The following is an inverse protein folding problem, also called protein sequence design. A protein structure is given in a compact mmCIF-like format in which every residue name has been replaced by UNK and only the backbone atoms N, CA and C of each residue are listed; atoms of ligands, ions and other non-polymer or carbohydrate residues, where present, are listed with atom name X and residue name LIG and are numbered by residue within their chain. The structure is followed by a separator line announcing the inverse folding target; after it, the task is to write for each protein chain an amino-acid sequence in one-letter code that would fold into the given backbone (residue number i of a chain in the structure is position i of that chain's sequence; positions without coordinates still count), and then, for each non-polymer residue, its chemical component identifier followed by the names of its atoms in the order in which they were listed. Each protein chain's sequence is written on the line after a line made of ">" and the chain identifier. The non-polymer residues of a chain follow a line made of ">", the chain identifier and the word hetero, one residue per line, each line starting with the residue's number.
data_IF_369936568386
#
_entry.id   IF_369936568386
#
_cell.length_a   1.000
_cell.length_b   1.000
_cell.length_c   1.000
_cell.angle_alpha   90.00
_cell.angle_beta   90.00
_cell.angle_gamma   90.00
#
_symmetry.space_group_name_H-M   'P 1'
#
loop_
_entity.id
_entity.type
_entity.pdbx_description
1 polymer ?
#
# COMPACT_ATOMS: atom_id res chain seq x y z
N UNK A 1 7.27 -3.02 20.84
CA UNK A 1 6.59 -2.36 20.00
C UNK A 1 7.89 -2.47 18.98
N UNK A 2 8.44 -3.71 18.33
CA UNK A 2 9.40 -3.47 17.25
C UNK A 2 9.26 -2.50 16.08
N UNK A 3 10.46 -1.19 16.17
CA UNK A 3 9.65 -0.06 15.67
C UNK A 3 9.37 -0.78 13.96
N UNK A 4 9.17 -0.24 13.13
CA UNK A 4 8.34 -0.23 11.78
C UNK A 4 10.15 -0.43 11.18
N UNK A 5 11.10 0.70 11.47
CA UNK A 5 12.41 0.55 10.65
C UNK A 5 12.78 -1.11 10.27
N UNK A 6 12.71 -1.64 11.76
CA UNK A 6 13.20 -3.15 11.67
C UNK A 6 12.62 -4.22 11.27
N UNK A 7 11.79 -3.93 10.86
CA UNK A 7 10.64 -4.62 10.25
C UNK A 7 11.06 -4.44 8.80
N UNK A 8 10.80 -3.24 8.43
CA UNK A 8 11.50 -3.04 7.00
C UNK A 8 12.71 -3.51 6.63
N UNK A 9 13.65 -3.17 7.40
CA UNK A 9 15.46 -3.44 6.97
C UNK A 9 15.11 -4.80 6.57
N UNK A 10 14.53 -5.87 8.07
CA UNK A 10 14.18 -7.02 8.20
C UNK A 10 14.19 -7.85 6.49
N UNK A 11 12.62 -6.98 6.06
CA UNK A 11 12.32 -7.52 4.65
C UNK A 11 13.26 -7.39 3.53
N UNK A 12 13.84 -6.26 3.82
CA UNK A 12 14.93 -5.79 2.51
C UNK A 12 15.91 -6.54 2.53
N UNK A 13 16.21 -6.98 3.28
CA UNK A 13 17.98 -7.88 3.51
C UNK A 13 17.63 -9.48 3.41
N UNK A 14 16.20 -9.59 3.55
CA UNK A 14 15.85 -10.74 3.35
C UNK A 14 15.34 -10.86 1.62
N UNK A 15 14.90 -9.74 1.65
CA UNK A 15 14.92 -9.87 -0.48
C UNK A 15 15.95 -9.65 -0.78
N UNK A 16 16.79 -8.84 -0.69
CA UNK A 16 18.18 -8.78 -1.34
C UNK A 16 19.03 -10.22 -1.32
N UNK A 17 18.88 -11.17 -0.27
CA UNK A 17 20.17 -12.27 0.11
C UNK A 17 18.84 -13.27 -1.16
N UNK A 18 17.51 -13.52 -1.12
CA UNK A 18 16.92 -14.32 -1.88
C UNK A 18 16.93 -13.71 -3.35
N UNK A 19 17.36 -12.19 -3.93
CA UNK A 19 17.61 -12.04 -5.01
C UNK A 19 19.47 -12.23 -5.43
N UNK A 20 20.03 -12.61 -4.39
CA UNK A 20 21.44 -13.07 -4.80
C UNK A 20 21.45 -14.61 -4.79
N UNK A 21 20.75 -15.23 -3.73
CA UNK A 21 21.27 -16.75 -4.17
C UNK A 21 20.28 -17.30 -5.66
N UNK A 22 19.24 -16.91 -5.69
CA UNK A 22 18.48 -16.62 -6.81
C UNK A 22 19.54 -16.43 -8.31
N UNK A 23 20.02 -15.03 -8.39
CA UNK A 23 21.25 -14.99 -9.29
C UNK A 23 22.55 -16.24 -9.57
N UNK A 24 22.92 -16.21 -8.31
CA UNK A 24 24.40 -17.51 -8.18
C UNK A 24 23.65 -19.04 -8.41
N UNK A 25 22.54 -19.28 -8.33
CA UNK A 25 21.81 -20.52 -8.45
C UNK A 25 21.35 -20.59 -10.06
N UNK A 26 21.36 -19.62 -10.96
CA UNK A 26 20.94 -19.90 -12.45
C UNK A 26 22.14 -19.79 -12.77
N UNK A 27 23.31 -19.12 -12.01
CA UNK A 27 25.14 -19.19 -12.87
C UNK A 27 25.23 -20.18 -12.58
N UNK A 28 25.21 -20.90 -11.90
CA UNK A 28 25.79 -22.31 -11.79
C UNK A 28 25.75 -23.21 -12.91
N UNK A 29 26.27 -23.64 -13.75
CA UNK A 29 26.49 -24.71 -14.79
C UNK A 29 25.88 -26.02 -15.03
N UNK A 30 26.18 -26.50 -13.49
CA UNK A 30 25.47 -28.26 -13.18
C UNK A 30 23.96 -28.27 -12.98
N UNK A 31 23.81 -26.88 -12.13
CA UNK A 31 21.86 -27.20 -12.34
C UNK A 31 21.01 -26.56 -13.31
N UNK A 32 21.54 -25.82 -14.37
CA UNK A 32 20.88 -24.98 -15.46
C UNK A 32 20.66 -25.28 -16.56
N UNK A 33 20.50 -26.50 -16.84
CA UNK A 33 20.38 -27.07 -18.25
C UNK A 33 18.52 -27.30 -18.39
N UNK A 34 18.37 -27.83 -17.57
CA UNK A 34 16.34 -27.83 -17.87
C UNK A 34 16.17 -27.08 -16.75
N UNK A 35 16.42 -27.10 -15.72
CA UNK A 35 15.54 -26.61 -14.04
C UNK A 35 15.64 -25.16 -14.56
N UNK A 36 16.67 -24.80 -15.00
CA UNK A 36 17.05 -23.30 -14.97
C UNK A 36 15.95 -22.39 -16.06
N UNK A 37 15.31 -23.22 -16.99
CA UNK A 37 14.35 -22.58 -18.23
C UNK A 37 13.11 -22.78 -17.83
N UNK A 38 12.59 -23.61 -16.94
CA UNK A 38 11.58 -24.04 -15.69
C UNK A 38 11.80 -22.87 -14.64
N UNK A 39 12.45 -22.47 -13.72
CA UNK A 39 12.42 -21.37 -13.47
C UNK A 39 12.31 -20.01 -13.78
N UNK A 40 13.71 -19.72 -14.81
CA UNK A 40 12.67 -18.77 -15.50
C UNK A 40 11.47 -18.16 -15.78
N UNK A 41 10.99 -19.41 -16.29
CA UNK A 41 9.21 -18.91 -16.97
C UNK A 41 8.72 -19.20 -15.99
N UNK A 42 8.83 -19.15 -14.81
CA UNK A 42 8.23 -19.34 -13.33
C UNK A 42 8.18 -17.92 -13.09
N UNK A 43 9.50 -17.28 -13.05
CA UNK A 43 10.41 -15.82 -12.64
C UNK A 43 9.35 -15.12 -13.20
N UNK A 44 9.44 -15.03 -14.31
CA UNK A 44 8.86 -14.09 -15.79
C UNK A 44 6.93 -14.32 -15.15
N UNK A 45 6.45 -15.47 -15.43
CA UNK A 45 4.95 -15.54 -14.72
C UNK A 45 4.89 -15.28 -13.70
N UNK A 46 5.45 -14.89 -12.80
CA UNK A 46 5.01 -14.34 -11.42
C UNK A 46 5.45 -12.57 -11.69
N UNK A 47 6.40 -11.91 -12.20
CA UNK A 47 6.06 -11.01 -12.46
C UNK A 47 5.26 -10.27 -13.46
N UNK A 48 4.59 -11.04 -14.39
CA UNK A 48 3.68 -10.90 -15.54
C UNK A 48 2.60 -10.88 -15.04
N UNK A 49 2.25 -11.62 -13.89
CA UNK A 49 1.04 -11.99 -12.83
C UNK A 49 0.91 -10.71 -12.13
N UNK A 50 1.83 -10.01 -11.55
CA UNK A 50 2.24 -8.82 -10.50
C UNK A 50 1.76 -7.48 -11.46
N UNK A 51 1.97 -7.51 -12.42
CA UNK A 51 2.00 -6.67 -13.20
C UNK A 51 0.27 -6.56 -13.57
N UNK A 52 -0.10 -7.36 -14.28
CA UNK A 52 -1.18 -7.66 -14.18
C UNK A 52 -2.37 -7.92 -13.32
N UNK A 53 -1.77 -7.98 -11.67
CA UNK A 53 -2.88 -7.88 -10.99
C UNK A 53 -3.06 -6.49 -10.34
N UNK A 54 -1.95 -5.70 -10.99
CA UNK A 54 -1.54 -4.71 -10.41
C UNK A 54 -2.73 -3.27 -11.58
N UNK A 55 -2.75 -3.72 -12.97
CA UNK A 55 -3.71 -3.33 -13.68
C UNK A 55 -4.69 -3.51 -13.42
N UNK A 56 -5.23 -4.89 -12.86
CA UNK A 56 -6.54 -5.48 -12.70
C UNK A 56 -7.21 -4.58 -11.65
N UNK A 57 -6.48 -4.73 -10.36
CA UNK A 57 -6.73 -4.03 -9.61
C UNK A 57 -7.19 -2.10 -9.54
N UNK A 58 -6.38 -1.57 -10.33
CA UNK A 58 -6.33 -0.02 -11.06
C UNK A 58 -7.94 0.36 -12.20
N UNK A 59 -8.27 -1.23 -12.49
CA UNK A 59 -9.40 -1.10 -13.49
C UNK A 59 -10.21 -1.50 -12.72
N UNK A 60 -10.48 -2.12 -11.33
CA UNK A 60 -11.51 -2.40 -10.86
C UNK A 60 -11.64 -0.55 -10.05
N UNK A 61 -10.68 -0.39 -9.39
CA UNK A 61 -10.97 1.18 -8.91
C UNK A 61 -11.86 1.55 -10.01
N UNK A 62 -10.95 1.94 -11.17
CA UNK A 62 -11.92 2.91 -12.20
C UNK A 62 -13.28 2.62 -12.41
N UNK A 63 -13.52 1.22 -12.64
CA UNK A 63 -15.35 0.85 -12.38
C UNK A 63 -15.93 1.20 -11.23
N UNK A 64 -15.62 1.10 -9.94
CA UNK A 64 -15.72 1.27 -8.82
C UNK A 64 -15.68 3.27 -8.41
N UNK A 65 -15.18 4.04 -9.21
CA UNK A 65 -14.83 5.24 -8.70
C UNK A 65 -16.11 6.21 -9.75
N UNK A 66 -17.30 6.01 -8.95
CA UNK A 66 -18.34 7.42 -9.96
C UNK A 66 -16.93 8.32 -10.13
N UNK A 67 -18.13 9.38 -11.21
CA UNK A 67 -16.92 10.22 -11.68
C UNK A 67 -16.74 11.39 -10.28
N UNK A 68 -16.35 11.89 -10.01
CA UNK A 68 -16.18 12.56 -8.71
C UNK A 68 -17.10 14.10 -8.40
N UNK A 69 -17.73 13.37 -7.78
CA UNK A 69 -19.36 14.33 -7.44
C UNK A 69 -18.78 15.96 -6.97
N UNK A 70 -19.99 17.05 -7.85
CA UNK A 70 -19.31 18.33 -7.78
C UNK A 70 -19.00 18.78 -6.51
N UNK A 71 -17.88 20.00 -6.84
CA UNK A 71 -17.44 20.15 -5.53
C UNK A 71 -17.51 21.03 -4.75
N UNK A 72 -18.95 21.18 -4.75
CA UNK A 72 -19.97 22.74 -3.93
C UNK A 72 -20.54 21.65 -3.15
N UNK A 73 -20.91 20.36 -3.40
CA UNK A 73 -21.77 19.35 -2.55
C UNK A 73 -20.61 19.09 -1.09
N UNK A 74 -19.47 18.77 -1.29
CA UNK A 74 -18.19 18.26 -0.70
C UNK A 74 -17.56 19.53 0.55
N UNK A 75 -17.47 19.97 -0.22
CA UNK A 75 -17.25 21.39 0.55
C UNK A 75 -18.15 22.15 1.65
N UNK A 76 -19.47 22.02 1.32
CA UNK A 76 -20.51 22.25 2.20
C UNK A 76 -20.87 21.27 3.23
N UNK A 77 -20.53 19.63 2.97
CA UNK A 77 -20.28 18.93 4.08
C UNK A 77 -19.22 19.02 5.01
N UNK A 78 -18.22 19.37 4.29
CA UNK A 78 -16.53 19.40 5.09
C UNK A 78 -16.98 20.69 5.87
N UNK A 79 -17.56 21.92 5.22
CA UNK A 79 -17.54 23.03 6.05
C UNK A 79 -18.86 23.02 7.25
N UNK A 80 -19.46 22.36 7.07
CA UNK A 80 -20.89 21.79 8.27
C UNK A 80 -20.16 20.89 9.25
N UNK A 81 -19.12 19.66 8.91
CA UNK A 81 -18.91 19.35 10.22
C UNK A 81 -18.14 19.77 10.65
N UNK A 82 -17.00 20.46 10.14
CA UNK A 82 -15.72 21.54 10.58
C UNK A 82 -16.36 22.40 12.10
N UNK A 83 -17.81 23.09 11.43
CA UNK A 83 -18.23 24.26 12.52
C UNK A 83 -18.91 23.24 13.97
N UNK A 84 -19.36 22.11 13.47
CA UNK A 84 -20.15 21.42 14.19
C UNK A 84 -19.13 21.12 15.31
N UNK A 85 -17.94 20.96 14.96
CA UNK A 85 -16.62 20.00 15.66
C UNK A 85 -16.37 21.31 16.50
N UNK A 86 -16.21 22.42 15.95
CA UNK A 86 -15.34 24.11 16.51
C UNK A 86 -16.73 24.25 17.58
N UNK A 87 -17.66 24.21 17.13
CA UNK A 87 -18.69 24.43 18.25
C UNK A 87 -18.84 23.20 19.91
N UNK A 88 -18.82 22.30 19.24
CA UNK A 88 -18.80 21.13 20.58
C UNK A 88 -17.30 21.90 21.05
N UNK A 89 -16.53 21.65 20.45
CA UNK A 89 -14.98 22.00 21.27
C UNK A 89 -14.96 23.62 22.03
N UNK A 90 -15.67 24.39 21.58
CA UNK A 90 -16.21 26.13 22.26
C UNK A 90 -17.22 25.57 23.65
N UNK A 91 -17.91 24.48 23.56
CA UNK A 91 -19.08 24.32 24.47
C UNK A 91 -18.38 23.12 25.65
N UNK A 92 -17.49 22.41 25.50
CA UNK A 92 -16.63 21.74 26.10
C UNK A 92 -15.95 22.66 27.03
N UNK A 93 -15.24 24.03 25.78
CA UNK A 93 -13.81 24.16 26.72
C UNK A 93 -15.14 25.22 28.29
N UNK A 94 -16.35 26.13 27.70
CA UNK A 94 -17.10 26.63 28.03
C UNK A 94 -17.77 26.25 29.51
N UNK A 95 -17.55 24.47 29.32
CA UNK A 95 -18.27 24.24 30.94
C UNK A 95 -17.45 24.01 31.89
N UNK A 96 -15.87 23.66 31.11
CA UNK A 96 -14.68 23.43 32.26
C UNK A 96 -14.53 24.92 32.90
N UNK A 97 -14.30 26.23 32.11
CA UNK A 97 -13.98 27.08 32.93
C UNK A 97 -15.38 28.04 34.53
N UNK A 98 -16.67 27.19 33.79
CA UNK A 98 -17.81 27.91 34.41
C UNK A 98 -18.23 27.11 36.15
N UNK A 99 -17.15 25.91 35.79
CA UNK A 99 -17.84 25.09 37.36
C UNK A 99 -16.65 25.08 38.31
N UNK A 100 -15.59 26.43 38.48
CA UNK A 100 -14.94 26.03 39.58
C UNK A 100 -15.13 27.74 40.22
#
# INVERSE_FOLDING_TARGET
>A
MPSSKVTGALLLIASIVIIVVYNVALWLPPLSSEASIFLLKLTDSIIVIAVLAILAWIGYTLITTPPPKPIEEIEKELEKELKSITQKSQQEAGQATSGS
#
